data_IF_905200183885
#
_entry.id   IF_905200183885
#
_cell.length_a   1.000
_cell.length_b   1.000
_cell.length_c   1.000
_cell.angle_alpha   90.00
_cell.angle_beta   90.00
_cell.angle_gamma   90.00
#
_symmetry.space_group_name_H-M   'P 1'
#
loop_
_entity.id
_entity.type
_entity.pdbx_description
1 polymer ?
#
# COMPACT_ATOMS: atom_id res chain seq x y z
N UNK A 1 61.43 52.41 25.32
CA UNK A 1 60.43 51.56 24.62
C UNK A 1 60.01 50.72 25.68
N UNK A 2 58.35 50.79 25.35
CA UNK A 2 57.63 50.52 26.31
C UNK A 2 57.50 49.25 26.64
N UNK A 3 57.93 48.40 27.36
CA UNK A 3 57.40 47.49 28.65
C UNK A 3 56.04 47.05 28.37
N UNK A 4 55.47 46.53 27.64
CA UNK A 4 54.16 46.37 27.39
C UNK A 4 53.54 45.56 28.68
N UNK A 5 53.13 45.77 29.58
CA UNK A 5 52.58 44.83 30.76
C UNK A 5 51.41 44.27 30.22
N UNK A 6 51.85 43.34 29.44
CA UNK A 6 50.86 41.96 29.18
C UNK A 6 49.82 41.78 30.17
N UNK A 7 48.72 41.62 29.86
CA UNK A 7 47.49 40.93 30.89
C UNK A 7 47.52 39.61 31.37
N UNK A 8 47.75 39.69 32.81
CA UNK A 8 47.83 38.00 33.31
C UNK A 8 47.00 37.22 32.17
N UNK A 9 45.54 37.51 31.99
CA UNK A 9 45.16 36.59 30.92
C UNK A 9 45.55 36.23 29.97
N UNK A 10 46.95 37.26 29.22
CA UNK A 10 47.53 36.78 28.06
C UNK A 10 48.72 36.46 28.20
N UNK A 11 49.26 36.37 29.37
CA UNK A 11 50.25 35.23 30.15
C UNK A 11 49.96 33.82 30.10
N UNK A 12 48.57 33.88 30.58
CA UNK A 12 47.95 33.14 31.15
C UNK A 12 47.60 31.96 29.86
N UNK A 13 47.16 33.03 28.74
CA UNK A 13 46.74 32.00 27.20
C UNK A 13 48.28 31.47 26.66
N UNK A 14 48.95 31.94 26.70
CA UNK A 14 50.44 31.75 26.11
C UNK A 14 51.20 30.28 26.43
N UNK A 15 50.84 30.83 28.09
CA UNK A 15 51.47 29.26 28.93
C UNK A 15 50.21 28.28 28.67
N UNK A 16 49.08 28.28 28.08
CA UNK A 16 47.59 27.27 28.01
C UNK A 16 48.43 26.34 26.59
N UNK A 17 49.48 26.90 26.11
CA UNK A 17 49.44 25.89 24.80
C UNK A 17 50.64 24.67 25.32
N UNK A 18 50.26 23.54 24.88
CA UNK A 18 50.95 22.55 25.24
C UNK A 18 52.46 22.49 24.54
N UNK A 19 52.38 22.93 23.40
CA UNK A 19 53.89 22.80 22.75
C UNK A 19 54.82 24.06 23.47
N UNK A 20 54.10 24.95 24.06
CA UNK A 20 55.19 26.26 25.08
C UNK A 20 56.75 25.52 25.02
N UNK A 21 57.88 25.70 24.01
CA UNK A 21 59.21 25.47 24.90
C UNK A 21 59.77 26.82 25.63
N UNK A 22 59.89 26.51 26.91
CA UNK A 22 60.32 27.80 27.58
C UNK A 22 61.50 28.80 27.14
N UNK A 23 62.80 27.79 26.71
CA UNK A 23 63.78 28.68 26.54
C UNK A 23 63.60 29.24 24.93
N UNK A 24 62.49 29.23 24.34
CA UNK A 24 62.09 29.76 23.10
C UNK A 24 61.44 31.01 23.25
N UNK A 25 60.45 30.61 24.54
CA UNK A 25 60.03 32.05 24.98
C UNK A 25 60.78 32.97 25.65
N UNK A 26 61.97 32.48 26.04
CA UNK A 26 62.43 33.43 26.96
C UNK A 26 63.62 34.13 26.26
N UNK A 27 63.47 33.15 24.47
CA UNK A 27 64.39 34.32 23.58
C UNK A 27 63.82 34.79 22.73
N UNK A 28 62.56 34.96 23.26
CA UNK A 28 61.15 35.97 22.13
C UNK A 28 61.53 37.11 23.17
N UNK A 29 61.49 36.92 24.54
CA UNK A 29 61.39 37.81 25.45
C UNK A 29 62.71 38.76 25.61
N UNK A 30 63.60 37.87 25.01
CA UNK A 30 65.00 39.31 25.23
C UNK A 30 65.76 39.32 24.34
N UNK A 31 65.36 40.77 23.87
CA UNK A 31 66.29 41.40 22.60
C UNK A 31 67.54 40.91 22.60
N UNK A 32 67.71 40.56 21.12
CA UNK A 32 69.36 40.60 20.73
C UNK A 32 70.47 41.28 21.50
N UNK A 33 71.43 40.90 22.45
CA UNK A 33 71.81 41.14 23.41
C UNK A 33 73.21 41.51 23.40
N UNK A 34 73.92 42.99 23.63
CA UNK A 34 75.18 43.17 23.76
C UNK A 34 75.74 43.59 24.84
N UNK A 35 76.56 42.67 25.37
CA UNK A 35 76.60 42.19 26.45
C UNK A 35 77.81 43.35 27.79
N UNK A 36 78.29 44.48 26.53
CA UNK A 36 79.39 44.90 27.53
C UNK A 36 78.16 46.85 27.90
N UNK A 37 76.94 46.67 27.84
CA UNK A 37 76.07 47.81 27.60
C UNK A 37 74.93 47.80 28.26
N UNK A 38 74.10 46.67 27.85
CA UNK A 38 72.89 46.12 28.39
C UNK A 38 72.56 45.23 29.39
N UNK A 39 73.32 45.24 30.35
CA UNK A 39 73.28 43.87 31.15
C UNK A 39 72.26 44.54 32.22
N UNK A 40 72.53 45.74 32.74
CA UNK A 40 71.69 46.15 33.90
C UNK A 40 70.35 46.24 33.16
N UNK A 41 70.10 46.85 31.91
CA UNK A 41 68.31 46.57 31.42
C UNK A 41 68.05 44.82 31.05
N UNK A 42 68.72 43.90 30.87
CA UNK A 42 68.52 42.56 30.83
C UNK A 42 67.97 42.11 32.37
N UNK A 43 68.53 43.00 33.42
CA UNK A 43 68.38 42.46 34.91
C UNK A 43 67.21 43.06 35.29
N UNK A 44 66.68 44.22 34.56
CA UNK A 44 65.67 44.87 35.19
C UNK A 44 64.44 44.11 34.27
N UNK A 45 64.72 43.71 33.14
CA UNK A 45 63.73 42.69 32.43
C UNK A 45 63.08 41.85 33.04
N UNK A 46 64.40 40.54 33.46
CA UNK A 46 64.24 39.41 34.37
C UNK A 46 63.54 39.88 35.08
N UNK A 47 63.87 40.33 36.21
CA UNK A 47 63.34 40.66 37.44
C UNK A 47 61.87 41.18 37.66
N UNK A 48 61.40 41.86 36.37
CA UNK A 48 60.45 42.03 36.02
C UNK A 48 59.02 41.24 35.21
N UNK A 49 59.59 40.37 34.48
CA UNK A 49 59.04 39.35 34.33
C UNK A 49 58.87 38.11 35.17
N UNK A 50 59.53 37.58 36.47
CA UNK A 50 59.54 36.97 37.24
C UNK A 50 58.54 37.27 38.30
N UNK A 51 58.54 38.54 38.57
CA UNK A 51 57.32 39.07 39.39
C UNK A 51 56.13 39.32 38.25
N UNK A 52 55.76 39.07 37.09
CA UNK A 52 54.94 38.96 36.19
C UNK A 52 54.28 37.28 36.65
N UNK A 53 55.27 36.92 36.04
CA UNK A 53 55.04 35.12 36.68
C UNK A 53 54.77 34.55 37.41
N UNK A 54 55.59 34.70 39.00
CA UNK A 54 54.77 34.97 40.21
C UNK A 54 53.25 35.30 40.72
N UNK A 55 53.12 36.38 40.09
CA UNK A 55 51.74 37.23 40.25
C UNK A 55 50.94 36.20 39.29
N UNK A 56 51.00 36.01 38.33
CA UNK A 56 50.18 34.78 37.57
C UNK A 56 50.19 33.33 37.97
N UNK A 57 51.46 33.14 38.68
CA UNK A 57 51.17 31.52 39.41
C UNK A 57 50.28 31.42 40.82
N UNK A 58 50.33 32.64 41.22
CA UNK A 58 49.45 33.13 42.51
C UNK A 58 48.18 33.49 42.05
N UNK A 59 47.15 33.74 40.97
CA UNK A 59 46.42 33.82 40.61
C UNK A 59 45.82 32.91 39.90
N UNK A 60 46.49 32.01 39.08
CA UNK A 60 46.07 30.66 38.64
C UNK A 60 45.87 29.82 40.00
N UNK A 61 47.13 29.41 40.91
CA UNK A 61 46.86 28.53 42.30
C UNK A 61 45.13 29.27 43.04
N UNK A 62 44.75 30.44 42.93
CA UNK A 62 44.07 30.73 43.72
C UNK A 62 42.86 30.73 42.99
N UNK A 63 42.79 30.19 41.58
CA UNK A 63 41.34 30.13 40.62
C UNK A 63 41.29 28.39 41.30
N UNK A 64 42.08 28.15 40.76
CA UNK A 64 42.71 26.32 41.43
C UNK A 64 41.95 25.90 42.42
N UNK A 65 42.12 26.49 43.30
CA UNK A 65 41.51 26.75 44.65
C UNK A 65 40.32 27.25 44.66
N UNK A 66 40.02 28.26 44.41
CA UNK A 66 38.67 28.37 44.14
C UNK A 66 37.58 27.39 43.19
N UNK A 67 37.99 27.44 42.31
CA UNK A 67 37.39 25.90 41.40
C UNK A 67 37.31 24.69 42.81
N UNK A 68 38.03 24.45 42.69
CA UNK A 68 38.13 23.12 43.69
C UNK A 68 37.26 23.37 44.70
N UNK A 69 37.15 23.74 45.21
CA UNK A 69 36.35 24.31 46.59
C UNK A 69 35.05 24.47 45.94
N UNK A 70 34.43 25.11 44.73
CA UNK A 70 33.46 24.94 44.02
C UNK A 70 32.70 23.66 44.13
N UNK A 71 33.68 22.79 43.16
CA UNK A 71 33.63 21.29 42.85
C UNK A 71 33.13 20.57 44.53
N UNK A 72 34.06 20.71 45.16
CA UNK A 72 34.04 20.27 46.25
C UNK A 72 32.83 20.22 46.87
N UNK A 73 31.71 22.03 47.13
CA UNK A 73 30.63 22.18 47.52
C UNK A 73 29.53 21.21 46.47
N UNK A 74 29.96 21.36 45.27
CA UNK A 74 29.07 21.10 44.19
C UNK A 74 28.76 19.12 44.79
N UNK A 75 29.75 18.32 44.66
CA UNK A 75 29.68 17.51 44.99
C UNK A 75 28.33 16.42 45.67
N UNK A 76 28.21 17.30 47.17
CA UNK A 76 27.28 16.66 47.79
C UNK A 76 25.86 17.34 47.68
N UNK A 77 25.95 18.32 46.84
CA UNK A 77 24.41 18.76 46.54
C UNK A 77 23.69 18.11 45.28
N UNK A 78 24.82 17.87 44.37
CA UNK A 78 24.62 16.83 43.12
C UNK A 78 24.12 15.15 43.20
N UNK A 79 25.02 14.68 44.44
CA UNK A 79 24.82 13.63 45.19
C UNK A 79 23.15 13.80 45.81
N UNK A 80 22.89 14.80 46.86
CA UNK A 80 20.85 14.80 47.07
C UNK A 80 20.33 15.13 45.77
N UNK A 81 20.33 15.84 44.86
CA UNK A 81 19.93 15.76 43.99
C UNK A 81 19.65 14.67 42.85
N UNK A 82 20.21 13.87 43.17
CA UNK A 82 20.24 12.39 42.33
C UNK A 82 19.48 11.26 43.41
N UNK A 83 19.87 11.43 44.50
CA UNK A 83 18.86 10.65 45.18
C UNK A 83 17.74 11.39 45.55
N UNK A 84 16.95 12.18 45.29
CA UNK A 84 16.08 13.23 45.19
C UNK A 84 15.11 12.62 44.10
N UNK A 85 15.78 12.26 43.00
CA UNK A 85 15.37 12.15 41.22
C UNK A 85 15.25 10.69 41.65
N UNK A 86 16.00 10.00 41.74
CA UNK A 86 15.94 8.45 41.83
C UNK A 86 15.01 7.87 43.19
N UNK A 87 14.53 8.50 44.41
CA UNK A 87 13.38 8.48 45.20
C UNK A 87 12.21 9.10 44.18
N UNK A 88 11.74 9.89 43.44
CA UNK A 88 10.84 10.51 42.65
C UNK A 88 10.43 10.08 41.59
N UNK A 89 11.55 9.35 40.63
CA UNK A 89 11.67 8.31 40.21
C UNK A 89 11.02 6.75 40.47
N UNK A 90 11.19 6.16 41.26
CA UNK A 90 11.18 5.08 42.34
C UNK A 90 9.33 5.17 42.70
N UNK A 91 9.02 6.44 43.05
CA UNK A 91 7.70 6.93 43.40
C UNK A 91 6.83 6.77 42.57
N UNK A 92 7.34 7.15 41.05
CA UNK A 92 6.75 7.24 39.77
C UNK A 92 6.55 5.52 39.26
N UNK A 93 7.62 5.10 39.62
CA UNK A 93 7.47 3.48 39.07
C UNK A 93 6.12 2.76 40.07
N UNK A 94 6.15 3.04 41.63
CA UNK A 94 5.13 2.33 42.51
C UNK A 94 3.58 3.04 41.56
N UNK A 95 3.70 4.30 41.63
CA UNK A 95 2.62 4.76 41.01
C UNK A 95 1.99 4.26 40.12
N UNK A 96 2.82 4.03 38.85
CA UNK A 96 2.37 3.18 37.33
C UNK A 96 2.31 1.89 37.98
N UNK A 97 2.83 0.91 39.04
CA UNK A 97 2.60 -0.20 39.51
C UNK A 97 1.07 -0.41 40.25
N UNK A 98 0.86 0.57 41.11
CA UNK A 98 -0.26 0.61 42.05
C UNK A 98 -1.08 1.15 40.98
N UNK A 99 -1.44 2.26 40.11
CA UNK A 99 -2.52 2.56 39.77
C UNK A 99 -2.82 2.13 38.01
N UNK A 100 -1.71 2.22 37.25
CA UNK A 100 -2.04 2.09 35.58
C UNK A 100 -2.26 0.02 35.85
N UNK A 101 -1.26 -0.34 36.83
CA UNK A 101 -1.24 -2.03 36.19
C UNK A 101 -2.83 -2.59 36.45
N UNK A 102 -3.72 -2.30 37.84
CA UNK A 102 -5.17 -2.66 37.90
C UNK A 102 -6.08 -1.93 37.20
N UNK A 103 -5.75 -0.93 36.21
CA UNK A 103 -6.28 -0.15 35.55
C UNK A 103 -6.14 -0.80 34.14
N UNK A 104 -5.18 -1.27 33.87
CA UNK A 104 -5.04 -1.99 32.39
C UNK A 104 -5.62 -3.60 32.67
N UNK A 105 -5.96 -3.81 33.93
CA UNK A 105 -6.11 -5.27 33.97
C UNK A 105 -7.79 -5.19 34.17
N UNK A 106 -8.55 -4.09 34.33
CA UNK A 106 -9.73 -4.02 34.30
C UNK A 106 -10.30 -3.74 33.07
N UNK A 107 -9.52 -2.65 32.56
CA UNK A 107 -9.54 -2.44 30.73
C UNK A 107 -9.90 -3.91 30.44
N UNK A 108 -8.38 -4.76 30.31
CA UNK A 108 -8.46 -6.27 29.61
C UNK A 108 -9.93 -6.81 30.23
N UNK A 109 -10.39 -6.83 31.16
CA UNK A 109 -11.55 -8.03 31.78
C UNK A 109 -12.86 -7.32 30.92
N UNK A 110 -12.92 -5.71 30.91
CA UNK A 110 -13.64 -5.64 30.34
C UNK A 110 -13.84 -6.40 28.68
N UNK A 111 -12.53 -6.02 27.96
CA UNK A 111 -12.90 -6.25 26.72
C UNK A 111 -13.07 -7.84 26.64
N UNK A 112 -12.10 -8.68 27.45
CA UNK A 112 -12.97 -10.36 27.68
C UNK A 112 -14.13 -10.07 27.60
N UNK A 113 -14.99 -9.69 28.04
CA UNK A 113 -16.90 -9.67 28.02
C UNK A 113 -17.25 -9.08 26.89
N UNK A 114 -16.24 -8.30 26.14
CA UNK A 114 -16.57 -7.99 24.76
C UNK A 114 -16.40 -9.01 23.65
N UNK A 115 -15.35 -10.05 24.27
CA UNK A 115 -15.04 -11.05 23.29
C UNK A 115 -16.20 -12.32 23.27
N UNK A 116 -16.77 -12.29 24.07
CA UNK A 116 -18.21 -13.41 24.13
C UNK A 116 -19.43 -12.69 23.70
N UNK A 117 -19.21 -11.37 23.93
CA UNK A 117 -20.40 -10.48 22.99
C UNK A 117 -20.05 -10.70 21.46
N UNK A 118 -18.89 -10.55 21.23
CA UNK A 118 -18.13 -10.85 19.86
C UNK A 118 -18.53 -12.18 19.56
N UNK A 119 -18.36 -13.59 20.26
CA UNK A 119 -18.98 -14.66 19.40
C UNK A 119 -20.00 -14.84 19.50
N UNK A 120 -20.84 -14.30 20.18
CA UNK A 120 -21.84 -14.44 20.06
C UNK A 120 -23.10 -13.65 18.30
N UNK A 121 -22.15 -12.13 18.46
CA UNK A 121 -22.68 -11.67 17.29
C UNK A 121 -22.13 -12.41 16.19
N UNK A 122 -21.05 -12.62 15.86
CA UNK A 122 -20.18 -13.46 14.68
C UNK A 122 -21.02 -14.86 14.85
N UNK A 123 -21.52 -15.75 15.55
CA UNK A 123 -22.19 -16.72 15.60
C UNK A 123 -24.03 -16.15 14.53
N UNK A 124 -24.03 -15.06 15.53
CA UNK A 124 -25.73 -14.84 14.70
C UNK A 124 -25.75 -14.36 13.52
N UNK A 125 -24.18 -13.75 13.08
CA UNK A 125 -24.30 -13.35 11.50
C UNK A 125 -24.16 -14.33 10.94
N UNK A 126 -23.66 -15.21 10.97
CA UNK A 126 -23.56 -16.83 10.37
C UNK A 126 -25.45 -17.35 10.45
N UNK A 127 -25.62 -17.49 11.10
CA UNK A 127 -26.99 -18.03 11.21
C UNK A 127 -27.70 -16.87 10.64
N UNK A 128 -28.06 -15.60 10.27
CA UNK A 128 -28.43 -15.12 9.05
C UNK A 128 -27.97 -14.85 7.86
N UNK A 129 -26.42 -15.46 7.58
CA UNK A 129 -25.97 -15.96 6.03
C UNK A 129 -26.33 -16.99 5.82
N UNK A 130 -26.55 -17.98 6.83
CA UNK A 130 -27.29 -19.10 6.15
C UNK A 130 -28.77 -19.58 6.37
N UNK A 131 -29.43 -18.30 7.00
CA UNK A 131 -30.95 -18.13 6.83
C UNK A 131 -31.25 -17.20 5.60
N UNK A 132 -30.36 -16.53 5.31
CA UNK A 132 -30.74 -15.99 3.34
C UNK A 132 -30.42 -16.69 2.68
N UNK A 133 -29.45 -17.40 2.49
CA UNK A 133 -29.11 -18.73 1.57
C UNK A 133 -29.93 -19.93 1.50
N UNK A 134 -30.63 -20.22 2.41
CA UNK A 134 -31.74 -21.37 2.78
C UNK A 134 -32.86 -20.55 2.29
N UNK A 135 -33.32 -19.55 2.57
CA UNK A 135 -34.16 -18.45 2.10
C UNK A 135 -34.14 -18.22 0.42
N UNK A 136 -33.04 -18.56 -0.38
CA UNK A 136 -32.72 -17.95 -1.83
C UNK A 136 -32.79 -19.40 -2.45
N UNK A 137 -32.54 -21.15 -1.81
CA UNK A 137 -32.81 -22.30 -2.06
C UNK A 137 -34.06 -22.72 -1.90
N UNK A 138 -34.69 -21.98 -1.04
CA UNK A 138 -36.47 -22.35 -1.44
C UNK A 138 -36.87 -21.85 -2.25
N UNK A 139 -36.74 -20.79 -2.33
CA UNK A 139 -37.36 -19.59 -3.90
C UNK A 139 -36.76 -20.33 -4.87
N UNK A 140 -35.85 -20.78 -5.00
CA UNK A 140 -35.23 -21.51 -6.28
C UNK A 140 -35.73 -22.88 -6.69
N UNK A 141 -36.06 -23.55 -5.56
CA UNK A 141 -36.51 -24.97 -5.26
C UNK A 141 -38.15 -24.94 -5.85
N UNK A 142 -38.72 -23.51 -5.20
CA UNK A 142 -40.28 -23.21 -5.80
C UNK A 142 -40.49 -23.13 -7.07
N UNK A 143 -39.51 -22.54 -8.00
CA UNK A 143 -39.84 -21.69 -9.10
C UNK A 143 -39.55 -23.30 -9.93
N UNK A 144 -39.08 -23.94 -9.75
CA UNK A 144 -38.24 -25.24 -9.98
C UNK A 144 -39.32 -26.52 -10.26
N UNK A 145 -40.22 -25.94 -8.97
CA UNK A 145 -41.16 -27.12 -8.83
C UNK A 145 -42.58 -26.73 -9.43
N UNK A 146 -42.80 -25.00 -9.73
CA UNK A 146 -43.60 -24.92 -10.59
C UNK A 146 -43.53 -24.50 -12.05
N UNK A 147 -42.31 -24.62 -12.21
CA UNK A 147 -41.72 -24.87 -13.46
C UNK A 147 -42.59 -26.46 -14.42
N UNK A 148 -43.36 -25.52 -15.52
CA UNK A 148 -44.22 -26.11 -16.76
C UNK A 148 -43.61 -26.03 -18.07
N UNK A 149 -43.08 -26.64 -19.13
CA UNK A 149 -42.81 -26.65 -20.00
C UNK A 149 -43.83 -26.08 -21.33
N UNK A 150 -44.78 -26.67 -20.65
CA UNK A 150 -46.20 -26.36 -21.89
C UNK A 150 -46.43 -24.52 -21.52
N UNK A 151 -46.66 -24.54 -20.22
CA UNK A 151 -46.71 -23.08 -19.69
C UNK A 151 -45.50 -21.90 -20.61
N UNK A 152 -44.28 -22.29 -20.20
CA UNK A 152 -43.37 -22.01 -21.09
C UNK A 152 -43.87 -21.78 -22.83
N UNK A 153 -43.67 -22.81 -23.11
CA UNK A 153 -44.11 -23.02 -24.68
C UNK A 153 -45.32 -21.88 -24.82
N UNK A 154 -46.22 -21.86 -24.59
CA UNK A 154 -47.61 -21.06 -24.35
C UNK A 154 -47.32 -19.26 -24.31
N UNK A 155 -46.56 -18.86 -23.32
CA UNK A 155 -45.71 -17.66 -23.09
C UNK A 155 -44.96 -17.35 -24.22
N UNK A 156 -43.57 -17.87 -24.29
CA UNK A 156 -42.80 -17.61 -25.28
C UNK A 156 -43.34 -17.90 -27.12
N UNK A 157 -44.13 -18.54 -26.89
CA UNK A 157 -45.01 -18.06 -28.47
C UNK A 157 -45.69 -17.17 -28.67
N UNK A 158 -46.31 -16.92 -27.19
CA UNK A 158 -47.27 -15.23 -27.40
C UNK A 158 -46.56 -13.92 -27.30
N UNK A 159 -45.53 -14.03 -26.37
CA UNK A 159 -44.45 -12.80 -26.76
C UNK A 159 -43.86 -12.74 -28.17
N UNK A 160 -43.37 -14.19 -28.93
CA UNK A 160 -43.24 -13.77 -30.32
C UNK A 160 -44.64 -13.44 -31.21
N UNK A 161 -45.69 -13.45 -30.89
CA UNK A 161 -47.02 -13.08 -31.57
C UNK A 161 -46.92 -11.67 -31.50
N UNK A 162 -46.60 -11.22 -30.04
CA UNK A 162 -46.62 -9.83 -29.80
C UNK A 162 -45.91 -8.99 -30.29
N UNK A 163 -45.07 -9.48 -30.50
CA UNK A 163 -43.62 -8.70 -31.53
C UNK A 163 -42.56 -8.42 -30.68
N UNK A 164 -42.39 -8.89 -29.38
CA UNK A 164 -41.43 -8.47 -27.68
C UNK A 164 -40.22 -9.97 -27.35
N UNK A 165 -39.35 -9.76 -28.82
CA UNK A 165 -38.36 -10.88 -28.86
C UNK A 165 -37.24 -10.71 -27.29
N UNK A 166 -37.26 -9.38 -27.09
CA UNK A 166 -36.44 -9.13 -26.05
C UNK A 166 -36.72 -10.09 -24.38
N UNK A 167 -38.50 -9.61 -23.84
CA UNK A 167 -38.91 -10.11 -23.12
C UNK A 167 -38.50 -11.83 -23.48
N UNK A 168 -39.30 -12.13 -24.39
CA UNK A 168 -39.32 -13.78 -25.03
C UNK A 168 -37.64 -14.38 -24.39
N UNK A 169 -36.49 -13.85 -24.64
CA UNK A 169 -35.15 -14.08 -25.06
C UNK A 169 -34.98 -13.92 -22.98
N UNK A 170 -35.10 -13.02 -21.97
CA UNK A 170 -35.32 -13.42 -21.15
C UNK A 170 -36.03 -13.96 -20.44
N UNK A 171 -37.18 -14.32 -20.35
CA UNK A 171 -37.82 -15.49 -20.39
C UNK A 171 -37.01 -16.92 -20.35
N UNK A 172 -36.85 -16.71 -21.31
CA UNK A 172 -35.93 -18.81 -22.09
C UNK A 172 -34.43 -18.52 -21.17
N UNK A 173 -34.02 -17.18 -21.38
CA UNK A 173 -32.21 -17.77 -20.16
C UNK A 173 -32.63 -17.69 -18.62
N UNK A 174 -34.06 -17.13 -17.69
CA UNK A 174 -33.96 -17.41 -16.67
C UNK A 174 -34.98 -18.64 -16.53
N UNK A 175 -35.64 -19.10 -17.63
CA UNK A 175 -35.77 -21.05 -17.77
C UNK A 175 -34.40 -21.63 -17.93
N UNK A 176 -33.09 -21.23 -18.23
CA UNK A 176 -32.06 -21.75 -18.50
C UNK A 176 -30.98 -22.07 -16.98
N UNK A 177 -31.35 -20.86 -16.64
CA UNK A 177 -30.78 -20.69 -15.18
C UNK A 177 -31.36 -21.70 -14.06
N UNK A 178 -33.05 -21.82 -14.21
CA UNK A 178 -33.37 -22.41 -13.32
C UNK A 178 -33.37 -23.92 -13.40
N UNK A 179 -33.37 -24.59 -14.65
CA UNK A 179 -32.46 -25.60 -15.04
C UNK A 179 -31.41 -26.32 -14.86
N UNK A 180 -30.37 -25.73 -14.30
CA UNK A 180 -29.29 -26.11 -14.00
C UNK A 180 -29.51 -26.64 -12.38
N UNK A 181 -30.41 -26.28 -11.66
CA UNK A 181 -31.06 -27.09 -10.53
C UNK A 181 -30.83 -28.45 -10.69
N UNK A 182 -31.14 -28.83 -11.90
CA UNK A 182 -31.83 -30.80 -12.48
C UNK A 182 -30.57 -31.43 -12.73
N UNK A 183 -29.47 -30.39 -12.97
CA UNK A 183 -27.66 -30.74 -13.42
C UNK A 183 -27.51 -32.41 -12.94
N UNK A 184 -27.30 -32.99 -13.34
CA UNK A 184 -26.87 -34.14 -13.05
C UNK A 184 -28.48 -35.34 -12.79
N UNK A 185 -29.43 -35.17 -12.64
CA UNK A 185 -30.77 -35.84 -12.87
C UNK A 185 -30.89 -36.48 -14.65
N UNK A 186 -31.78 -37.31 -14.68
CA UNK A 186 -32.37 -37.64 -15.92
C UNK A 186 -33.14 -37.16 -16.79
N UNK A 187 -33.81 -36.02 -16.08
CA UNK A 187 -34.70 -35.15 -17.07
C UNK A 187 -33.86 -33.85 -17.41
N UNK A 188 -32.61 -33.54 -16.70
CA UNK A 188 -31.78 -32.34 -17.08
C UNK A 188 -31.77 -32.09 -18.59
N UNK A 189 -31.16 -33.46 -19.46
CA UNK A 189 -30.66 -33.44 -20.53
C UNK A 189 -32.44 -33.16 -22.13
N UNK A 190 -33.59 -33.37 -21.12
CA UNK A 190 -34.77 -33.35 -21.72
C UNK A 190 -34.76 -31.45 -21.78
N UNK A 191 -34.68 -31.43 -21.03
CA UNK A 191 -34.93 -29.83 -20.46
C UNK A 191 -34.04 -28.56 -21.39
N UNK A 192 -32.84 -29.48 -21.26
CA UNK A 192 -32.13 -28.25 -21.45
C UNK A 192 -32.48 -28.37 -23.38
N UNK A 193 -32.49 -29.41 -23.85
CA UNK A 193 -32.87 -29.49 -25.44
C UNK A 193 -34.16 -29.17 -25.77
N UNK A 194 -35.23 -29.07 -24.83
CA UNK A 194 -35.99 -27.90 -24.90
C UNK A 194 -35.82 -26.55 -24.91
N UNK A 195 -35.17 -25.80 -23.99
CA UNK A 195 -35.18 -24.63 -23.85
C UNK A 195 -34.29 -23.94 -24.94
N UNK A 196 -33.05 -24.67 -25.50
CA UNK A 196 -32.30 -24.58 -26.94
C UNK A 196 -33.34 -24.73 -28.32
N UNK A 197 -34.41 -25.77 -28.18
CA UNK A 197 -35.39 -25.47 -28.90
C UNK A 197 -35.95 -23.92 -29.14
N UNK A 198 -36.76 -23.84 -28.08
CA UNK A 198 -37.15 -22.43 -27.91
C UNK A 198 -36.43 -21.01 -27.93
N UNK A 199 -35.16 -21.00 -27.74
CA UNK A 199 -34.13 -20.07 -28.58
C UNK A 199 -33.93 -19.91 -29.61
N UNK A 200 -34.12 -21.48 -30.18
CA UNK A 200 -33.93 -21.16 -31.50
C UNK A 200 -35.22 -20.89 -32.49
N UNK A 201 -36.68 -21.68 -31.67
CA UNK A 201 -37.78 -20.58 -32.53
C UNK A 201 -37.88 -19.23 -32.26
N UNK A 202 -37.38 -18.51 -31.19
CA UNK A 202 -37.01 -17.26 -30.79
C UNK A 202 -36.05 -16.66 -32.54
N UNK A 203 -34.95 -17.26 -32.33
CA UNK A 203 -34.22 -16.56 -33.20
C UNK A 203 -34.70 -17.12 -34.75
N UNK A 204 -35.21 -18.24 -34.88
CA UNK A 204 -36.14 -18.20 -36.59
C UNK A 204 -37.32 -17.14 -37.04
N UNK A 205 -38.25 -16.71 -35.67
CA UNK A 205 -39.04 -15.75 -35.65
C UNK A 205 -38.60 -14.34 -35.76
N UNK A 206 -37.59 -14.04 -35.42
CA UNK A 206 -36.80 -12.72 -35.03
C UNK A 206 -35.86 -12.80 -36.77
N UNK A 207 -35.46 -13.55 -37.20
CA UNK A 207 -34.86 -13.63 -38.87
C UNK A 207 -36.18 -13.73 -39.94
N UNK A 208 -36.96 -14.63 -39.58
CA UNK A 208 -38.02 -14.39 -40.67
C UNK A 208 -39.15 -12.82 -40.60
N UNK A 209 -39.09 -11.95 -38.69
CA UNK A 209 -39.54 -10.84 -38.84
C UNK A 209 -38.25 -9.84 -39.53
N UNK A 210 -37.27 -10.11 -39.50
CA UNK A 210 -36.34 -9.16 -40.21
C UNK A 210 -36.71 -9.24 -41.50
N UNK A 211 -36.39 -10.70 -41.91
CA UNK A 211 -36.55 -10.65 -43.51
C UNK A 211 -37.53 -10.37 -44.17
N UNK A 212 -39.36 -10.18 -43.58
CA UNK A 212 -40.45 -9.52 -43.92
C UNK A 212 -39.77 -8.28 -43.53
N UNK A 213 -38.93 -7.45 -43.12
CA UNK A 213 -38.89 -5.92 -43.30
C UNK A 213 -38.13 -5.63 -44.25
N UNK A 214 -36.78 -6.87 -44.59
CA UNK A 214 -36.06 -6.78 -46.28
C UNK A 214 -36.75 -6.34 -47.28
N UNK A 215 -38.20 -7.20 -47.18
CA UNK A 215 -38.60 -7.63 -48.69
C UNK A 215 -39.62 -6.63 -48.62
N UNK A 216 -40.53 -6.02 -47.44
CA UNK A 216 -41.53 -4.95 -48.28
C UNK A 216 -40.48 -3.66 -48.26
N UNK A 217 -39.04 -3.39 -48.46
CA UNK A 217 -38.06 -2.27 -48.66
C UNK A 217 -37.46 -2.46 -50.19
N UNK A 218 -37.38 -4.04 -50.49
CA UNK A 218 -37.35 -4.19 -51.60
C UNK A 218 -38.38 -3.78 -52.99
N UNK A 219 -39.57 -3.90 -52.93
CA UNK A 219 -40.74 -3.65 -53.41
C UNK A 219 -40.94 -1.86 -53.81
N UNK A 220 -39.97 -0.80 -53.20
CA UNK A 220 -40.22 0.31 -53.73
C UNK A 220 -38.73 0.94 -54.73
N UNK A 221 -37.97 -0.28 -55.06
CA UNK A 221 -37.24 0.47 -55.76
C UNK A 221 -36.87 -0.65 -56.82
N UNK A 222 -37.48 0.17 -58.72
CA UNK A 222 -37.19 -0.66 -59.60
C UNK A 222 -36.13 0.53 -59.98
N UNK A 223 -35.13 0.02 -61.07
CA UNK A 223 -35.06 0.29 -62.50
C UNK A 223 -34.97 -0.68 -64.25
N UNK A 224 -35.27 -0.93 -64.45
CA UNK A 224 -35.35 -1.62 -65.86
C UNK A 224 -33.65 -1.35 -66.68
N UNK A 225 -33.51 -2.52 -66.60
CA UNK A 225 -32.36 -2.71 -68.46
C UNK A 225 -32.89 -4.32 -68.64
N UNK A 226 -33.23 -4.54 -69.93
CA UNK A 226 -33.14 -5.18 -71.03
C UNK A 226 -32.56 -6.06 -71.07
N UNK A 227 -32.38 -7.10 -71.39
CA UNK A 227 -32.26 -8.49 -71.85
C UNK A 227 -31.15 -8.67 -73.36
N UNK A 228 -30.15 -9.31 -73.30
CA UNK A 228 -29.87 -10.21 -74.56
C UNK A 228 -29.75 -11.84 -73.89
N UNK A 229 -30.10 -12.77 -74.69
CA UNK A 229 -29.99 -13.94 -74.17
C UNK A 229 -29.04 -15.24 -76.00
N UNK A 230 -29.58 -16.17 -75.94
CA UNK A 230 -28.24 -17.33 -75.62
C UNK A 230 -27.78 -18.47 -76.46
N UNK A 231 -26.43 -19.11 -75.98
CA UNK A 231 -26.20 -20.46 -76.49
C UNK A 231 -25.60 -20.81 -76.18
N UNK A 232 -25.43 -22.10 -76.06
CA UNK A 232 -25.24 -23.72 -75.91
C UNK A 232 -23.80 -23.61 -76.59
N UNK A 233 -22.78 -24.52 -75.66
CA UNK A 233 -22.07 -25.44 -76.28
C UNK A 233 -21.16 -26.10 -75.04
N UNK A 234 -21.14 -27.74 -75.01
CA UNK A 234 -20.54 -28.62 -74.22
C UNK A 234 -18.89 -28.89 -74.54
N UNK A 235 -17.80 -29.75 -74.04
CA UNK A 235 -17.80 -30.27 -72.48
C UNK A 235 -16.13 -30.34 -72.59
N UNK A 236 -15.71 -30.90 -71.56
CA UNK A 236 -14.20 -30.94 -71.55
C UNK A 236 -13.36 -30.87 -70.13
N UNK A 237 -13.21 -31.91 -69.80
CA UNK A 237 -12.03 -32.09 -68.47
C UNK A 237 -10.93 -32.33 -68.91
N UNK A 238 -9.67 -32.77 -68.25
CA UNK A 238 -9.04 -32.50 -66.91
C UNK A 238 -8.32 -31.70 -66.63
N UNK A 239 -7.82 -31.81 -65.22
CA UNK A 239 -6.44 -31.85 -64.47
C UNK A 239 -6.16 -30.54 -64.01
N UNK A 240 -5.24 -30.20 -62.89
CA UNK A 240 -3.66 -30.13 -62.31
C UNK A 240 -4.06 -28.45 -61.14
N UNK A 241 -3.98 -28.91 -60.27
CA UNK A 241 -3.05 -27.92 -59.63
C UNK A 241 -2.93 -26.53 -58.85
N UNK A 242 -3.26 -26.40 -57.61
CA UNK A 242 -2.43 -25.30 -56.78
C UNK A 242 -2.84 -23.96 -56.51
N UNK A 243 -3.55 -23.83 -54.65
CA UNK A 243 -2.61 -22.91 -53.98
C UNK A 243 -3.85 -21.43 -54.39
N UNK A 244 -4.21 -21.16 -53.03
CA UNK A 244 -4.03 -19.81 -51.66
C UNK A 244 -4.86 -19.94 -50.88
N UNK A 245 -4.80 -19.97 -49.49
CA UNK A 245 -4.82 -18.86 -48.71
C UNK A 245 -6.38 -18.01 -48.83
N UNK A 246 -6.59 -17.56 -47.73
CA UNK A 246 -6.19 -17.83 -46.04
C UNK A 246 -7.63 -17.51 -45.31
N UNK A 247 -7.70 -17.16 -44.17
CA UNK A 247 -8.87 -16.48 -43.10
C UNK A 247 -9.98 -17.36 -42.57
N UNK A 248 -9.33 -18.23 -41.43
CA UNK A 248 -9.03 -17.98 -40.31
C UNK A 248 -10.00 -16.99 -39.40
N UNK A 249 -9.99 -17.48 -38.08
CA UNK A 249 -10.55 -16.83 -37.07
C UNK A 249 -10.97 -17.64 -35.94
N UNK A 250 -10.12 -18.48 -35.46
CA UNK A 250 -9.01 -18.06 -34.31
C UNK A 250 -9.65 -17.40 -33.16
N UNK A 251 -9.70 -18.52 -32.39
CA UNK A 251 -9.70 -18.15 -30.72
C UNK A 251 -9.21 -18.72 -29.67
N UNK A 252 -8.05 -19.38 -29.89
CA UNK A 252 -7.18 -20.04 -29.20
C UNK A 252 -5.62 -19.82 -29.13
N UNK A 253 -5.55 -18.28 -29.01
CA UNK A 253 -4.60 -17.53 -29.33
C UNK A 253 -3.53 -17.19 -28.49
N UNK A 254 -3.97 -16.20 -27.27
CA UNK A 254 -3.68 -15.08 -26.38
C UNK A 254 -3.68 -15.51 -24.78
N UNK A 255 -4.50 -16.22 -24.77
CA UNK A 255 -4.64 -16.25 -23.15
C UNK A 255 -3.52 -17.69 -22.45
N UNK A 256 -3.66 -18.74 -22.93
CA UNK A 256 -2.42 -19.60 -23.04
C UNK A 256 -0.80 -19.92 -22.44
N UNK A 257 -0.85 -18.68 -23.14
CA UNK A 257 1.15 -18.07 -22.82
C UNK A 257 1.26 -16.87 -21.79
N UNK A 258 0.37 -17.07 -20.85
CA UNK A 258 0.40 -15.98 -19.84
C UNK A 258 0.76 -17.06 -18.50
N UNK A 259 0.34 -18.27 -18.35
CA UNK A 259 0.09 -18.82 -17.15
C UNK A 259 1.63 -19.60 -17.15
N UNK A 260 2.93 -19.68 -18.08
CA UNK A 260 4.23 -19.84 -17.96
C UNK A 260 5.17 -19.13 -17.08
N UNK A 261 4.93 -18.27 -17.05
CA UNK A 261 6.18 -17.09 -16.68
C UNK A 261 5.82 -16.63 -15.56
N UNK A 262 4.91 -17.27 -14.58
CA UNK A 262 5.05 -16.78 -13.24
C UNK A 262 4.70 -18.46 -12.21
N UNK A 263 6.58 -18.16 -12.15
CA UNK A 263 6.43 -19.66 -10.92
C UNK A 263 7.01 -18.42 -9.84
N UNK A 264 6.24 -18.83 -8.80
CA UNK A 264 6.81 -19.08 -7.13
C UNK A 264 5.74 -19.51 -7.04
#
# INVERSE_FOLDING_TARGET
MTTETLSTDEILKKFSDPDLAAHAYLDLSFQKYNPMTQQAELHSQSSQLLSQLDHATEELTWNLETIMNELKKSGPRLTYQIELLRTGVSGLVSDIEEIASPQIETIKKTREVDTEQDQTVARLQQLETVRKKMCQVETVLKEAREFDEEVLTKEVSRLIDEGDMESALQKVEHAAELIQVWKGTSIYTGRAKFVAQLRKKIETALGQKDSTNLSRQQKNDRPSRSSNSPAVSRPGTPSGSKKSNENEGSYYGLLGQLQRKIGY
#
